data_IF_404645456227
#
_entry.id   IF_404645456227
#
_cell.length_a   1.000
_cell.length_b   1.000
_cell.length_c   1.000
_cell.angle_alpha   90.00
_cell.angle_beta   90.00
_cell.angle_gamma   90.00
#
_symmetry.space_group_name_H-M   'P 1'
#
loop_
_entity.id
_entity.type
_entity.pdbx_description
1 polymer ?
#
# COMPACT_ATOMS: atom_id res chain seq x y z
N UNK A 1 9.52 -3.18 35.12
CA UNK A 1 8.95 -4.06 34.61
C UNK A 1 9.56 -4.18 32.97
N UNK A 2 9.50 -5.98 32.78
CA UNK A 2 10.18 -5.30 31.25
C UNK A 2 8.86 -4.71 30.22
N UNK A 3 9.13 -4.08 29.65
CA UNK A 3 8.28 -3.19 28.52
C UNK A 3 8.00 -4.27 27.46
N UNK A 4 6.47 -4.55 27.44
CA UNK A 4 5.88 -4.88 26.10
C UNK A 4 5.86 -4.66 24.64
N UNK A 5 6.28 -5.21 23.88
CA UNK A 5 6.09 -4.79 22.91
C UNK A 5 5.38 -3.80 22.11
N UNK A 6 5.89 -3.19 21.56
CA UNK A 6 4.87 -2.16 21.11
C UNK A 6 4.16 -3.00 19.80
N UNK A 7 2.61 -2.50 19.98
CA UNK A 7 1.49 -3.43 19.26
C UNK A 7 1.75 -2.83 18.11
N UNK A 8 1.95 -3.09 16.50
CA UNK A 8 1.51 -2.25 15.72
C UNK A 8 0.79 -3.26 14.85
N UNK A 9 -0.39 -2.41 14.10
CA UNK A 9 -1.35 -2.96 13.31
C UNK A 9 -1.25 -2.23 11.70
N UNK A 10 -1.04 -3.00 11.16
CA UNK A 10 -1.26 -2.35 9.30
C UNK A 10 -2.21 -2.80 8.65
N UNK A 11 -3.63 -2.06 8.62
CA UNK A 11 -4.73 -2.18 7.91
C UNK A 11 -4.52 -1.83 6.17
N UNK A 12 -4.30 -2.95 5.07
CA UNK A 12 -4.09 -2.38 3.48
C UNK A 12 -5.38 -1.59 3.32
N UNK A 13 -5.81 -1.32 1.92
CA UNK A 13 -6.79 -0.84 1.35
C UNK A 13 -7.83 -1.76 1.63
N UNK A 14 -9.16 -1.53 1.64
CA UNK A 14 -10.04 -2.75 0.97
C UNK A 14 -10.21 -2.59 0.09
N UNK A 15 -10.62 -4.42 -0.89
CA UNK A 15 -11.16 -4.29 -2.10
C UNK A 15 -11.48 -2.80 -2.69
N UNK A 16 -12.98 -2.45 -2.19
CA UNK A 16 -13.46 -1.67 -2.83
C UNK A 16 -12.80 -0.19 -2.61
N UNK A 17 -11.92 0.36 -1.69
CA UNK A 17 -11.12 0.95 -2.20
C UNK A 17 -10.22 1.07 -2.86
N UNK A 18 -9.18 -0.11 -3.16
CA UNK A 18 -8.59 -0.81 -4.69
C UNK A 18 -9.31 -0.30 -5.83
N UNK A 19 -10.68 -0.64 -5.70
CA UNK A 19 -11.39 -0.44 -6.96
C UNK A 19 -11.60 0.69 -7.41
N UNK A 20 -11.71 1.45 -6.69
CA UNK A 20 -11.96 2.97 -6.62
C UNK A 20 -10.83 3.57 -7.11
N UNK A 21 -9.35 3.15 -6.48
CA UNK A 21 -8.47 3.52 -6.93
C UNK A 21 -7.97 3.63 -8.38
N UNK A 22 -8.09 1.80 -8.43
CA UNK A 22 -7.97 1.24 -9.79
C UNK A 22 -8.93 2.37 -11.47
N UNK A 23 -9.69 2.31 -10.73
CA UNK A 23 -10.39 3.13 -11.83
C UNK A 23 -9.88 4.53 -11.86
N UNK A 24 -9.82 5.32 -11.06
CA UNK A 24 -8.54 6.52 -10.88
C UNK A 24 -7.65 6.74 -11.51
N UNK A 25 -6.48 5.34 -11.37
CA UNK A 25 -5.15 5.66 -12.52
C UNK A 25 -5.38 4.90 -13.60
N UNK A 26 -6.50 3.77 -13.97
CA UNK A 26 -6.73 3.37 -15.38
C UNK A 26 -6.48 4.02 -16.37
N UNK A 27 -7.76 4.79 -16.19
CA UNK A 27 -7.74 6.52 -17.43
C UNK A 27 -5.94 6.77 -17.99
N UNK A 28 -5.46 7.44 -16.85
CA UNK A 28 -4.71 7.89 -16.64
C UNK A 28 -2.98 7.34 -17.27
N UNK A 29 -3.04 5.93 -16.82
CA UNK A 29 -2.28 5.14 -17.51
C UNK A 29 -2.25 4.58 -18.71
N UNK A 30 -3.77 3.87 -19.16
CA UNK A 30 -4.28 3.61 -20.21
C UNK A 30 -4.08 4.46 -21.66
N UNK A 31 -3.54 6.14 -21.38
CA UNK A 31 -4.01 6.83 -22.05
C UNK A 31 -3.00 7.82 -22.47
N UNK A 32 -2.09 8.37 -21.24
CA UNK A 32 -1.28 9.11 -21.06
C UNK A 32 0.21 8.40 -20.27
N UNK A 33 0.10 7.45 -19.72
CA UNK A 33 1.34 7.51 -18.70
C UNK A 33 1.87 6.04 -18.55
N UNK A 34 1.37 5.02 -19.60
CA UNK A 34 1.65 4.13 -19.59
C UNK A 34 3.54 3.44 -19.51
N UNK A 35 3.91 4.53 -20.51
CA UNK A 35 5.75 4.35 -20.09
C UNK A 35 6.16 4.49 -18.62
N UNK A 36 5.94 5.56 -18.23
CA UNK A 36 6.50 5.28 -16.42
C UNK A 36 5.88 4.49 -15.97
N UNK A 37 4.60 3.51 -15.72
CA UNK A 37 4.37 2.55 -15.27
C UNK A 37 4.36 1.27 -15.43
N UNK A 38 5.13 1.36 -16.96
CA UNK A 38 5.55 -0.15 -17.43
C UNK A 38 7.20 -0.21 -17.21
N UNK A 39 7.82 0.94 -17.22
CA UNK A 39 9.51 1.02 -16.53
C UNK A 39 9.13 0.37 -15.18
N UNK A 40 8.40 1.00 -14.18
CA UNK A 40 8.26 0.43 -12.99
C UNK A 40 7.64 -0.49 -12.62
N UNK A 41 6.89 -1.03 -13.28
CA UNK A 41 6.47 -2.53 -13.30
C UNK A 41 8.12 -3.39 -13.72
N UNK A 42 8.30 -3.06 -14.50
CA UNK A 42 9.51 -4.08 -15.26
C UNK A 42 10.88 -3.75 -14.12
N UNK A 43 11.18 -2.89 -13.45
CA UNK A 43 12.20 -3.10 -12.49
C UNK A 43 11.46 -3.03 -11.29
N UNK A 44 10.14 -3.43 -11.05
CA UNK A 44 9.53 -4.11 -9.86
C UNK A 44 9.56 -5.51 -9.81
N UNK A 45 10.08 -5.81 -11.06
CA UNK A 45 9.42 -7.94 -11.06
C UNK A 45 10.44 -7.84 -12.25
N UNK A 46 11.46 -7.66 -12.45
CA UNK A 46 12.71 -7.67 -13.52
C UNK A 46 11.88 -8.48 -14.84
N UNK A 47 10.53 -8.01 -15.33
CA UNK A 47 10.23 -8.92 -16.36
C UNK A 47 10.11 -8.06 -17.78
N UNK A 48 10.12 -8.76 -18.43
CA UNK A 48 10.51 -8.27 -20.00
C UNK A 48 9.33 -6.66 -20.47
N UNK A 49 10.25 -5.90 -20.78
CA UNK A 49 8.80 -4.43 -21.38
C UNK A 49 8.56 -5.06 -22.87
N UNK A 50 7.46 -5.17 -22.62
CA UNK A 50 6.71 -5.11 -24.08
C UNK A 50 5.91 -3.41 -24.53
N UNK A 51 5.87 -3.57 -25.55
CA UNK A 51 5.14 -2.16 -26.60
C UNK A 51 4.12 -3.27 -27.27
N UNK A 52 2.68 -2.21 -26.93
CA UNK A 52 2.03 -2.25 -28.55
C UNK A 52 1.88 -0.86 -29.46
N UNK A 53 2.25 -1.11 -30.25
CA UNK A 53 2.14 -0.65 -31.63
C UNK A 53 1.65 -0.77 -32.78
N UNK A 54 0.82 0.19 -33.30
CA UNK A 54 0.20 0.10 -34.86
C UNK A 54 1.78 -0.17 -35.67
N UNK A 55 1.40 -1.11 -37.39
CA UNK A 55 2.14 -1.37 -37.89
C UNK A 55 2.92 -0.02 -38.33
N UNK A 56 2.47 1.30 -38.29
CA UNK A 56 3.08 2.33 -38.61
C UNK A 56 4.11 2.52 -38.02
N UNK A 57 4.40 1.82 -36.52
CA UNK A 57 5.56 1.55 -35.92
C UNK A 57 4.62 2.64 -34.33
N UNK A 58 3.86 3.57 -34.68
CA UNK A 58 3.37 4.36 -33.03
C UNK A 58 3.08 3.44 -32.49
N UNK A 59 3.74 3.48 -30.92
CA UNK A 59 3.76 3.33 -29.68
C UNK A 59 2.08 4.02 -29.04
N UNK A 60 1.45 3.04 -28.63
CA UNK A 60 0.50 2.71 -28.36
C UNK A 60 0.13 2.89 -26.75
N UNK A 61 0.54 1.50 -26.38
CA UNK A 61 0.52 1.15 -25.09
C UNK A 61 1.86 0.54 -24.60
N UNK A 62 2.10 0.55 -23.21
CA UNK A 62 3.80 -0.27 -22.55
C UNK A 62 3.16 -1.12 -21.44
N UNK A 63 4.14 -2.37 -21.20
CA UNK A 63 3.70 -3.24 -20.01
C UNK A 63 4.66 -3.90 -20.15
N UNK A 64 4.56 -5.23 -18.96
CA UNK A 64 5.52 -6.27 -18.83
C UNK A 64 5.00 -7.41 -19.23
N UNK A 65 5.63 -8.47 -19.78
CA UNK A 65 5.63 -9.65 -19.56
C UNK A 65 5.80 -10.68 -18.76
N UNK A 66 4.97 -11.07 -17.71
CA UNK A 66 5.02 -12.38 -16.81
C UNK A 66 5.97 -13.22 -16.95
N UNK A 67 6.99 -13.97 -16.22
CA UNK A 67 7.12 -15.15 -16.22
C UNK A 67 6.38 -16.34 -16.76
N UNK A 68 4.85 -16.39 -16.42
CA UNK A 68 3.64 -17.31 -17.39
C UNK A 68 3.57 -16.57 -18.88
N UNK A 69 3.76 -16.05 -18.82
CA UNK A 69 3.38 -15.37 -20.53
C UNK A 69 2.20 -14.34 -20.98
N UNK A 70 1.84 -13.91 -19.99
CA UNK A 70 0.64 -12.72 -19.78
C UNK A 70 1.32 -11.64 -19.55
N UNK A 71 0.65 -10.70 -19.84
CA UNK A 71 0.87 -9.70 -19.96
C UNK A 71 0.13 -8.49 -18.71
N UNK A 72 1.60 -7.34 -18.29
CA UNK A 72 0.96 -6.85 -17.22
C UNK A 72 0.92 -4.85 -17.20
N UNK A 73 -0.54 -4.61 -17.19
CA UNK A 73 -0.23 -2.85 -17.20
C UNK A 73 -0.84 -2.44 -15.92
N UNK A 74 -1.58 -1.20 -16.08
CA UNK A 74 -2.52 -0.67 -14.76
C UNK A 74 -3.84 -1.53 -14.16
N UNK A 75 -4.31 -2.16 -15.17
CA UNK A 75 -5.26 -3.49 -14.78
C UNK A 75 -4.75 -4.44 -13.94
N UNK A 76 -3.93 -5.03 -13.97
CA UNK A 76 -3.35 -5.93 -13.41
C UNK A 76 -2.98 -7.01 -14.79
N UNK A 77 -2.95 -8.36 -13.94
CA UNK A 77 -2.57 -9.17 -15.18
C UNK A 77 -3.49 -9.82 -16.24
N UNK A 78 -3.15 -9.60 -17.37
CA UNK A 78 -4.92 -9.69 -18.44
C UNK A 78 -4.02 -10.52 -19.46
N UNK A 79 -4.52 -10.84 -20.42
CA UNK A 79 -4.76 -11.83 -21.50
C UNK A 79 -4.30 -10.54 -22.86
N UNK A 80 -3.72 -11.43 -23.51
CA UNK A 80 -3.14 -10.12 -24.71
C UNK A 80 -4.03 -9.53 -25.30
N UNK A 81 -5.30 -10.68 -25.63
CA UNK A 81 -6.34 -9.68 -25.81
C UNK A 81 -7.07 -8.98 -25.31
N UNK A 82 -7.21 -9.04 -24.01
CA UNK A 82 -7.62 -7.91 -23.21
C UNK A 82 -6.59 -6.85 -23.12
N UNK A 83 -5.12 -7.20 -23.32
CA UNK A 83 -4.19 -6.22 -23.91
C UNK A 83 -4.27 -5.06 -24.59
N UNK A 84 -5.15 -5.80 -25.70
CA UNK A 84 -5.23 -4.95 -26.98
C UNK A 84 -6.70 -3.97 -26.78
N UNK A 85 -7.35 -4.79 -26.42
CA UNK A 85 -8.92 -4.23 -26.37
C UNK A 85 -9.35 -2.83 -26.37
N UNK A 86 -8.60 -2.28 -25.60
CA UNK A 86 -8.58 -0.85 -25.94
C UNK A 86 -8.59 -0.39 -26.77
N UNK A 87 -7.21 -0.63 -27.68
CA UNK A 87 -7.13 -0.08 -28.39
C UNK A 87 -7.42 -0.17 -30.38
N UNK A 88 -8.18 -1.04 -30.18
CA UNK A 88 -8.54 -2.14 -30.90
C UNK A 88 -9.50 -1.35 -32.56
N UNK A 89 -9.96 0.07 -32.53
CA UNK A 89 -10.06 1.20 -33.13
C UNK A 89 -9.14 1.95 -34.28
N UNK A 90 -7.70 1.24 -33.62
CA UNK A 90 -6.64 1.83 -34.38
C UNK A 90 -5.62 1.09 -35.38
N UNK A 91 -6.83 0.03 -35.70
CA UNK A 91 -6.69 -1.08 -37.18
C UNK A 91 -5.24 -2.08 -36.30
N UNK A 92 -4.53 -2.84 -37.59
CA UNK A 92 -3.79 -3.72 -36.84
C UNK A 92 -2.56 -3.45 -36.04
N UNK A 93 -2.51 -3.91 -34.91
CA UNK A 93 -1.66 -4.01 -34.00
C UNK A 93 -0.95 -5.14 -33.52
N UNK A 94 0.46 -4.52 -32.96
CA UNK A 94 2.10 -5.85 -33.00
C UNK A 94 2.18 -5.54 -31.68
N UNK A 95 2.22 -6.77 -30.49
CA UNK A 95 3.27 -6.58 -29.07
C UNK A 95 4.66 -7.09 -29.95
N UNK A 96 6.03 -6.04 -29.23
CA UNK A 96 6.91 -5.61 -29.63
C UNK A 96 7.87 -5.78 -27.98
N UNK A 97 8.66 -7.08 -28.07
CA UNK A 97 9.51 -6.48 -26.59
C UNK A 97 10.76 -5.53 -26.90
N UNK A 98 11.03 -4.47 -26.37
CA UNK A 98 11.63 -3.64 -26.25
C UNK A 98 12.47 -3.36 -24.81
N UNK A 99 13.59 -2.38 -24.67
CA UNK A 99 13.88 -2.07 -23.40
C UNK A 99 13.58 -0.82 -22.98
N UNK A 100 13.96 -0.48 -21.71
CA UNK A 100 14.19 0.84 -20.76
C UNK A 100 14.74 1.96 -21.66
N UNK A 101 15.96 1.90 -21.85
CA UNK A 101 16.59 2.84 -22.86
C UNK A 101 15.76 2.90 -24.37
N UNK A 102 15.07 2.42 -25.11
CA UNK A 102 14.69 2.17 -26.19
C UNK A 102 13.00 3.19 -25.77
N UNK A 103 12.49 2.26 -24.77
CA UNK A 103 10.81 3.56 -24.57
C UNK A 103 11.64 4.99 -24.05
N UNK A 104 11.99 5.30 -23.51
CA UNK A 104 13.16 6.60 -22.77
C UNK A 104 13.46 7.53 -24.09
N UNK A 105 14.09 6.93 -24.88
CA UNK A 105 14.21 7.40 -26.39
C UNK A 105 13.20 7.64 -27.29
N UNK A 106 12.00 6.78 -26.99
CA UNK A 106 10.74 7.34 -27.72
C UNK A 106 10.30 8.12 -27.53
N UNK A 107 10.06 8.15 -25.46
CA UNK A 107 9.28 9.14 -24.63
C UNK A 107 9.98 10.36 -24.16
N UNK A 108 10.81 10.85 -24.58
CA UNK A 108 11.82 11.80 -23.59
C UNK A 108 11.37 12.21 -22.90
N UNK A 109 9.97 12.82 -22.99
CA UNK A 109 9.12 13.48 -21.60
C UNK A 109 9.38 12.82 -20.25
N UNK A 110 9.39 11.34 -20.44
CA UNK A 110 9.75 10.79 -19.46
C UNK A 110 10.50 10.66 -18.30
N UNK A 111 10.09 11.09 -17.14
CA UNK A 111 11.22 11.31 -16.02
C UNK A 111 11.57 10.36 -15.10
N UNK A 112 12.42 10.27 -14.53
CA UNK A 112 12.60 9.51 -13.04
C UNK A 112 11.33 9.44 -12.25
N UNK A 113 11.89 10.98 -12.36
CA UNK A 113 10.33 11.09 -10.74
C UNK A 113 8.94 10.22 -11.43
N UNK A 114 8.49 10.50 -12.95
CA UNK A 114 6.74 9.50 -13.35
C UNK A 114 7.47 8.33 -12.74
N UNK A 115 8.54 7.73 -13.10
CA UNK A 115 8.70 6.55 -12.95
C UNK A 115 8.82 5.96 -11.03
N UNK A 116 9.34 6.75 -10.32
CA UNK A 116 8.85 6.50 -8.80
C UNK A 116 7.60 6.97 -8.66
N UNK A 117 6.81 8.01 -9.08
CA UNK A 117 5.79 7.91 -8.84
C UNK A 117 4.25 7.14 -9.19
N UNK A 118 4.66 6.26 -10.14
CA UNK A 118 4.03 5.44 -11.29
C UNK A 118 3.95 4.00 -10.08
N UNK A 119 5.48 3.19 -9.57
CA UNK A 119 5.86 2.64 -8.74
C UNK A 119 5.41 3.08 -7.37
N UNK A 120 4.88 4.54 -6.83
CA UNK A 120 4.22 4.24 -5.55
C UNK A 120 2.50 3.86 -5.89
N UNK A 121 1.41 3.91 -6.97
CA UNK A 121 0.31 4.10 -7.37
C UNK A 121 0.21 2.56 -7.69
N UNK A 122 1.47 1.75 -7.96
CA UNK A 122 1.53 0.59 -8.14
C UNK A 122 1.52 -0.42 -6.83
N UNK A 123 2.12 0.17 -6.03
CA UNK A 123 2.03 -0.51 -4.88
C UNK A 123 0.77 -0.29 -3.62
N UNK A 124 0.17 0.67 -3.84
CA UNK A 124 -1.06 0.77 -3.75
C UNK A 124 -2.25 -0.29 -4.42
N UNK A 125 -1.82 -0.41 -5.84
CA UNK A 125 -3.16 -1.41 -6.24
C UNK A 125 -2.61 -2.60 -6.09
N UNK A 126 -1.38 -3.17 -5.87
CA UNK A 126 -0.71 -4.35 -6.10
C UNK A 126 0.16 -5.01 -4.65
N UNK A 127 -0.38 -5.39 -3.66
CA UNK A 127 0.23 -6.21 -2.77
C UNK A 127 1.46 -7.57 -3.32
N UNK A 128 1.25 -7.64 -4.34
CA UNK A 128 2.52 -8.50 -4.74
C UNK A 128 3.54 -8.68 -4.98
N UNK A 129 3.83 -6.80 -5.51
CA UNK A 129 5.30 -6.53 -5.85
C UNK A 129 5.83 -6.36 -4.72
N UNK A 130 7.27 -6.33 -4.59
CA UNK A 130 8.45 -6.22 -3.94
C UNK A 130 8.16 -5.39 -2.80
N UNK A 131 8.34 -3.75 -3.59
CA UNK A 131 8.11 -2.61 -3.30
C UNK A 131 6.62 -2.53 -2.08
N UNK A 132 5.85 -2.96 -2.11
CA UNK A 132 5.02 -3.28 -1.83
C UNK A 132 5.04 -3.75 0.16
N UNK A 133 5.76 -4.86 -0.09
CA UNK A 133 5.96 -5.42 1.00
C UNK A 133 7.04 -4.81 1.93
N UNK A 134 8.15 -4.01 0.87
CA UNK A 134 9.16 -3.23 1.96
C UNK A 134 9.08 -1.89 1.85
N UNK A 135 7.42 -1.28 1.50
CA UNK A 135 6.92 0.07 1.98
C UNK A 135 6.22 -0.43 3.43
N UNK A 136 5.65 -1.25 3.51
CA UNK A 136 5.02 -1.98 5.10
C UNK A 136 6.10 -2.39 5.82
N UNK A 137 7.45 -2.94 5.48
CA UNK A 137 8.02 -2.99 6.28
C UNK A 137 8.71 -2.01 7.31
N UNK A 138 8.89 -0.70 6.02
CA UNK A 138 9.34 0.39 6.31
C UNK A 138 8.31 1.18 7.57
N UNK A 139 6.85 1.23 7.21
CA UNK A 139 5.78 1.93 7.68
C UNK A 139 5.70 0.89 9.51
N UNK A 140 6.21 -0.47 9.15
CA UNK A 140 6.04 -1.32 10.64
C UNK A 140 7.54 -0.59 11.60
N UNK A 141 8.36 -0.47 10.89
CA UNK A 141 9.42 -0.03 11.70
C UNK A 141 9.24 1.20 12.13
N UNK A 142 8.85 2.46 11.42
CA UNK A 142 8.91 3.56 11.71
C UNK A 142 7.63 3.50 13.08
N UNK A 143 6.81 2.97 12.51
CA UNK A 143 5.56 2.97 13.50
C UNK A 143 6.19 2.36 15.30
N UNK A 144 6.93 1.62 14.45
CA UNK A 144 7.85 0.77 16.39
C UNK A 144 8.48 1.77 16.79
N UNK A 145 9.53 2.48 15.93
CA UNK A 145 10.37 3.73 16.77
C UNK A 145 9.47 4.96 17.04
N UNK A 146 8.15 5.53 16.29
CA UNK A 146 7.38 6.45 17.06
C UNK A 146 6.70 6.11 18.19
N UNK A 147 6.49 4.96 18.59
CA UNK A 147 5.88 4.48 19.43
C UNK A 147 6.82 4.08 20.75
N UNK A 148 8.08 4.00 20.91
CA UNK A 148 9.10 4.14 21.71
C UNK A 148 8.99 5.35 21.76
N UNK A 149 9.37 6.27 21.56
CA UNK A 149 9.77 8.11 21.09
C UNK A 149 8.35 8.41 21.76
N UNK A 150 7.10 7.83 21.80
CA UNK A 150 6.10 8.44 22.26
C UNK A 150 5.55 7.99 23.90
N UNK A 151 6.45 6.97 24.25
CA UNK A 151 6.26 6.31 25.21
C UNK A 151 7.86 6.80 26.04
N UNK A 152 8.28 7.33 25.60
CA UNK A 152 9.39 7.99 26.53
C UNK A 152 9.42 9.28 26.87
N UNK A 153 8.77 10.04 26.10
CA UNK A 153 8.34 11.46 26.49
C UNK A 153 6.53 11.42 27.04
N UNK A 154 5.65 10.18 27.24
CA UNK A 154 4.90 10.56 28.05
C UNK A 154 3.45 11.17 27.11
N UNK A 155 4.00 11.46 25.69
CA UNK A 155 2.79 11.40 24.84
C UNK A 155 2.48 10.81 23.67
N UNK A 156 1.14 10.82 23.18
CA UNK A 156 0.59 10.40 22.07
C UNK A 156 0.14 10.45 20.70
N UNK A 157 -0.13 9.94 19.57
CA UNK A 157 -0.64 10.73 18.30
C UNK A 157 -1.87 10.01 17.77
N UNK A 158 -2.51 10.99 17.41
CA UNK A 158 -3.85 10.16 16.94
C UNK A 158 -4.09 11.41 15.63
N UNK A 159 -5.05 10.62 14.74
CA UNK A 159 -5.26 11.55 13.28
C UNK A 159 -6.91 10.84 13.77
N UNK A 160 -7.91 12.18 13.83
CA UNK A 160 -9.15 11.71 14.17
C UNK A 160 -9.63 12.16 12.74
N UNK A 161 -9.36 12.99 11.67
CA UNK A 161 -10.21 13.49 10.60
C UNK A 161 -8.84 13.27 9.32
N UNK A 162 -8.82 13.15 8.26
CA UNK A 162 -8.10 13.49 7.16
C UNK A 162 -7.12 14.29 7.58
N UNK A 163 -5.45 14.07 7.55
CA UNK A 163 -4.59 14.96 7.70
C UNK A 163 -4.62 16.15 8.98
N UNK A 164 -5.16 15.34 9.92
CA UNK A 164 -4.76 16.13 11.40
C UNK A 164 -4.02 14.98 12.43
N UNK A 165 -2.66 15.38 12.93
CA UNK A 165 -2.14 14.73 13.87
C UNK A 165 -2.19 16.01 14.99
N UNK A 166 -2.62 15.33 16.40
CA UNK A 166 -2.63 15.77 17.30
C UNK A 166 -2.18 15.34 18.71
N UNK A 167 -1.69 15.69 19.23
CA UNK A 167 -0.51 15.15 20.25
C UNK A 167 -1.10 15.43 22.10
N UNK A 168 -1.46 14.08 22.63
CA UNK A 168 -2.17 14.61 23.92
C UNK A 168 -1.14 13.66 25.24
N UNK A 169 -1.19 14.09 26.25
CA UNK A 169 -0.53 13.55 27.55
C UNK A 169 -1.07 11.87 27.42
N UNK A 170 0.17 10.83 27.84
CA UNK A 170 -0.03 9.40 27.70
C UNK A 170 -1.12 9.21 29.56
N UNK A 171 -2.14 7.99 29.46
CA UNK A 171 -2.39 7.83 30.30
C UNK A 171 -2.52 6.34 30.50
N UNK A 172 -1.74 5.38 30.15
CA UNK A 172 -1.02 4.47 30.07
C UNK A 172 -2.09 2.87 30.02
N UNK A 173 -2.79 3.27 29.32
CA UNK A 173 -3.51 2.05 28.64
C UNK A 173 -3.15 2.08 26.94
N UNK A 174 -2.46 2.47 26.62
CA UNK A 174 -1.41 2.46 25.46
C UNK A 174 -0.25 1.66 25.02
N UNK A 175 -1.30 0.79 23.87
CA UNK A 175 -0.18 -0.25 23.50
C UNK A 175 0.22 -0.11 22.13
N UNK A 176 0.70 1.31 20.97
CA UNK A 176 1.39 1.53 20.07
C UNK A 176 0.41 2.07 19.52
N UNK A 177 0.51 1.59 17.96
CA UNK A 177 -0.50 2.25 16.94
C UNK A 177 -0.52 1.51 15.85
N UNK A 178 -2.08 1.56 15.17
CA UNK A 178 -2.25 0.96 14.16
C UNK A 178 -2.67 2.31 12.72
N UNK A 179 -1.97 1.71 11.42
CA UNK A 179 -2.12 2.68 10.47
C UNK A 179 -3.21 2.12 9.46
N UNK A 180 -3.72 2.71 9.13
CA UNK A 180 -4.82 2.07 7.90
C UNK A 180 -4.56 3.21 6.54
N UNK A 181 -4.80 2.31 5.59
CA UNK A 181 -4.10 3.00 4.27
C UNK A 181 -5.82 3.36 3.72
N UNK A 182 -5.29 4.93 3.04
CA UNK A 182 -6.19 5.69 2.57
C UNK A 182 -5.84 5.77 1.45
N UNK A 183 -7.01 6.26 0.29
CA UNK A 183 -7.03 5.98 -1.33
C UNK A 183 -5.75 7.23 -1.04
N UNK A 184 -4.79 7.44 -1.87
CA UNK A 184 -3.84 8.59 -2.56
C UNK A 184 -2.44 7.93 -1.70
N UNK A 185 -2.02 6.77 -1.02
CA UNK A 185 -0.37 7.02 -0.68
C UNK A 185 -0.49 7.19 0.89
N UNK A 186 -2.21 7.59 1.05
CA UNK A 186 -1.88 8.39 2.85
C UNK A 186 -2.12 6.94 3.47
N UNK A 187 -2.18 7.84 5.49
CA UNK A 187 -1.96 6.40 6.17
C UNK A 187 -2.93 6.84 7.20
N UNK A 188 -3.85 6.95 7.83
CA UNK A 188 -4.52 7.18 8.73
C UNK A 188 -4.46 6.36 10.42
N UNK A 189 -3.61 7.39 11.20
CA UNK A 189 -2.85 6.94 12.79
C UNK A 189 -3.95 6.81 13.01
N UNK A 190 -4.46 5.75 14.15
CA UNK A 190 -5.00 5.48 15.22
C UNK A 190 -4.23 4.66 16.19
N UNK A 191 -4.35 5.17 17.69
CA UNK A 191 -3.58 4.52 18.77
C UNK A 191 -4.84 3.65 19.00
N UNK A 192 -3.74 2.75 19.75
CA UNK A 192 -3.88 1.12 20.44
C UNK A 192 -4.19 1.36 21.62
N UNK A 193 -4.99 0.57 22.08
CA UNK A 193 -5.12 0.56 23.38
C UNK A 193 -5.00 -1.13 23.88
N UNK A 194 -3.89 -1.21 24.74
CA UNK A 194 -4.10 -2.58 25.65
C UNK A 194 -5.12 -3.04 25.94
N UNK A 195 -5.23 -4.69 26.27
CA UNK A 195 -6.00 -5.10 26.86
C UNK A 195 -6.20 -4.85 27.95
N UNK A 196 -6.95 -4.43 29.17
CA UNK A 196 -6.97 -4.17 30.29
C UNK A 196 -6.59 -5.53 31.10
N UNK A 197 -5.90 -5.80 31.88
CA UNK A 197 -5.50 -7.36 32.80
C UNK A 197 -6.83 -6.69 33.29
N UNK A 198 -7.90 -7.51 33.17
CA UNK A 198 -9.05 -7.54 34.06
C UNK A 198 -8.26 -8.35 35.04
N UNK A 199 -7.64 -7.87 36.40
CA UNK A 199 -7.23 -8.53 37.69
C UNK A 199 -9.27 -8.86 38.00
N UNK A 200 -9.89 -10.11 37.65
CA UNK A 200 -10.24 -10.66 38.38
C UNK A 200 -10.00 -10.57 40.00
N UNK A 201 -10.46 -9.44 40.68
CA UNK A 201 -11.02 -9.87 41.84
C UNK A 201 -11.37 -10.81 42.27
N UNK A 202 -10.64 -12.14 42.76
CA UNK A 202 -12.41 -12.98 43.60
C UNK A 202 -12.77 -12.11 44.81
N UNK A 203 -14.18 -12.13 44.34
CA UNK A 203 -15.37 -11.82 45.48
C UNK A 203 -14.62 -12.53 47.05
N UNK A 204 -13.90 -12.05 48.38
CA UNK A 204 -13.39 -12.09 49.33
C UNK A 204 -14.96 -12.87 49.48
N UNK A 205 -14.61 -14.43 50.02
CA UNK A 205 -15.68 -15.63 50.95
C UNK A 205 -16.23 -14.94 52.27
N UNK A 206 -17.09 -13.58 51.94
CA UNK A 206 -17.80 -13.52 53.11
C UNK A 206 -19.37 -14.45 53.44
N UNK A 207 -18.29 -15.72 54.03
CA UNK A 207 -19.29 -16.55 54.84
C UNK A 207 -18.57 -16.55 56.37
N UNK A 208 -19.86 -16.23 56.87
CA UNK A 208 -20.31 -16.19 58.58
C UNK A 208 -20.75 -15.32 59.76
N UNK A 209 -22.27 -15.33 60.09
CA UNK A 209 -22.24 -14.59 60.93
C UNK A 209 -21.48 -14.22 62.52
N UNK A 210 -21.56 -13.72 63.56
CA UNK A 210 -20.65 -13.65 64.97
C UNK A 210 -22.15 -14.67 65.93
N UNK A 211 -21.16 -15.58 66.27
CA UNK A 211 -21.40 -16.32 67.51
C UNK A 211 -22.01 -15.77 68.64
N UNK A 212 -23.19 -15.39 69.01
CA UNK A 212 -23.65 -15.33 70.26
C UNK A 212 -23.05 -16.07 71.42
N UNK A 213 -22.31 -15.11 72.18
CA UNK A 213 -21.96 -15.46 73.78
C UNK A 213 -23.09 -15.11 74.80
N UNK A 214 -23.44 -16.13 75.68
CA UNK A 214 -24.30 -16.65 76.63
C UNK A 214 -24.92 -15.12 77.78
#
# INVERSE_FOLDING_TARGET
MPRQPAQIEIVPLSEEDRSILAGYYENGYLHGHCVPLAIALARATDAELVILRTEEGRLIHAGVRTEAGELRDIRGVVEELEFRRPYGGMGPLRLVPTTEAALLAEVPDTTEKMIERAGDHLCELFDDLPQAREREEKIRAFLGALSDLCTAHGFWLRGELPNSIVLYPAYGDEAGFKARAVPGGTLRLERLLGEAEVERDQPADLTGPPALAR
#
